data_IF_319610582762
#
_entry.id   IF_319610582762
#
_cell.length_a   1.000
_cell.length_b   1.000
_cell.length_c   1.000
_cell.angle_alpha   90.00
_cell.angle_beta   90.00
_cell.angle_gamma   90.00
#
_symmetry.space_group_name_H-M   'P 1'
#
loop_
_entity.id
_entity.type
_entity.pdbx_description
1 polymer ?
#
# COMPACT_ATOMS: atom_id res chain seq x y z
N UNK A 1 -4.55 -5.30 5.46
CA UNK A 1 -3.12 -4.58 4.73
C UNK A 1 -2.21 -5.59 4.37
N UNK A 2 -2.06 -6.07 2.97
CA UNK A 2 -1.17 -6.44 2.42
C UNK A 2 0.20 -6.24 2.51
N UNK A 3 1.23 -6.79 2.51
CA UNK A 3 2.78 -6.07 3.11
C UNK A 3 3.51 -6.96 2.35
N UNK A 4 4.34 -6.40 1.33
CA UNK A 4 5.73 -7.62 0.98
C UNK A 4 6.73 -6.44 0.86
N UNK A 5 8.10 -7.76 0.67
CA UNK A 5 9.35 -6.73 0.86
C UNK A 5 9.66 -6.83 -0.78
N UNK A 6 10.24 -5.70 -1.15
CA UNK A 6 10.80 -5.45 -2.44
C UNK A 6 12.37 -4.60 -2.36
N UNK A 7 12.98 -4.17 -3.21
CA UNK A 7 14.39 -3.88 -3.39
C UNK A 7 13.85 -2.28 -4.38
N UNK A 8 14.22 -1.32 -3.35
CA UNK A 8 13.64 0.20 -4.11
C UNK A 8 15.33 0.70 -4.01
N UNK A 9 15.48 1.67 -5.28
CA UNK A 9 16.61 1.90 -5.53
C UNK A 9 16.25 3.08 -5.95
N UNK A 10 17.11 4.21 -5.63
CA UNK A 10 17.01 5.99 -5.96
C UNK A 10 18.20 6.46 -5.80
N UNK A 11 18.07 7.93 -6.11
CA UNK A 11 19.25 8.75 -6.23
C UNK A 11 18.68 10.04 -5.31
N UNK A 12 19.73 9.81 -3.98
CA UNK A 12 19.05 10.88 -3.15
C UNK A 12 20.73 11.98 -3.10
N UNK A 13 20.34 13.62 -3.22
CA UNK A 13 21.73 13.85 -3.47
C UNK A 13 22.64 13.22 -4.00
N UNK A 14 22.56 12.91 -5.37
CA UNK A 14 23.28 12.35 -6.27
C UNK A 14 24.43 11.36 -5.80
N UNK A 15 24.03 10.44 -4.64
CA UNK A 15 24.15 9.15 -4.11
C UNK A 15 23.00 8.15 -4.29
N UNK A 16 23.56 6.98 -5.29
CA UNK A 16 22.61 6.00 -5.49
C UNK A 16 22.34 5.12 -4.13
N UNK A 17 20.91 4.80 -3.76
CA UNK A 17 20.82 4.17 -2.14
C UNK A 17 19.55 3.19 -2.74
N UNK A 18 20.42 1.85 -1.94
CA UNK A 18 18.97 0.78 -2.39
C UNK A 18 18.34 0.30 -0.80
N UNK A 19 17.51 0.51 -1.07
CA UNK A 19 16.89 -0.13 0.27
C UNK A 19 15.94 -1.69 -0.30
N UNK A 20 16.61 -2.56 -0.06
CA UNK A 20 16.39 -3.97 -0.30
C UNK A 20 15.00 -4.79 0.57
N UNK A 21 14.79 -4.01 1.70
CA UNK A 21 13.93 -4.02 2.88
C UNK A 21 12.60 -3.19 2.38
N UNK A 22 12.38 -2.68 1.28
CA UNK A 22 11.40 -1.84 1.25
C UNK A 22 9.96 -2.57 1.13
N UNK A 23 8.76 -2.08 1.63
CA UNK A 23 7.39 -2.46 1.35
C UNK A 23 6.22 -1.96 0.88
N UNK A 24 6.32 -3.04 -0.12
CA UNK A 24 4.84 -2.07 -0.96
C UNK A 24 3.52 -3.35 -0.92
N UNK A 25 2.56 -2.54 -0.58
CA UNK A 25 1.17 -3.50 0.10
C UNK A 25 0.37 -2.60 -0.81
N UNK A 26 -1.31 -2.87 -0.42
CA UNK A 26 -2.46 -2.40 -0.95
C UNK A 26 -2.86 -2.04 0.28
N UNK A 27 -3.39 -1.21 0.77
CA UNK A 27 -4.28 -1.15 1.73
C UNK A 27 -5.56 -0.97 1.23
N UNK A 28 -6.80 -2.01 2.53
CA UNK A 28 -8.06 -1.49 2.08
C UNK A 28 -8.71 -0.83 2.68
N UNK A 29 -8.43 0.01 3.66
CA UNK A 29 -9.28 1.19 4.14
C UNK A 29 -8.72 2.30 3.61
N UNK A 30 -7.96 2.40 3.01
CA UNK A 30 -7.51 3.41 2.19
C UNK A 30 -7.50 3.46 0.15
N UNK A 31 -7.98 2.05 0.07
CA UNK A 31 -8.04 1.78 -1.40
C UNK A 31 -7.22 1.96 -2.13
N UNK A 32 -5.84 2.37 -1.65
CA UNK A 32 -4.95 2.56 -2.32
C UNK A 32 -3.12 1.82 -2.16
N UNK A 33 -2.99 1.82 -3.32
CA UNK A 33 -1.46 0.58 -3.14
C UNK A 33 -0.70 1.77 -2.12
N UNK A 34 0.77 1.48 -1.68
CA UNK A 34 1.17 2.00 -0.40
C UNK A 34 2.90 1.38 -0.64
N UNK A 35 3.56 2.94 -0.79
CA UNK A 35 5.04 2.44 -0.89
C UNK A 35 5.52 2.91 0.61
N UNK A 36 6.61 1.54 1.01
CA UNK A 36 7.37 2.37 2.30
C UNK A 36 9.01 1.87 1.67
N UNK A 37 9.88 3.31 2.11
CA UNK A 37 11.11 2.89 2.19
C UNK A 37 12.05 3.72 2.47
N UNK A 38 13.58 3.19 2.67
CA UNK A 38 14.31 3.86 3.33
C UNK A 38 13.76 4.05 4.67
N UNK A 39 13.20 3.45 5.87
CA UNK A 39 12.88 3.02 6.76
C UNK A 39 14.28 4.02 7.98
N UNK A 40 13.97 4.99 8.92
CA UNK A 40 14.69 5.52 9.61
C UNK A 40 15.17 5.20 11.04
N UNK A 41 16.57 4.62 10.94
CA UNK A 41 16.35 4.01 12.56
C UNK A 41 16.24 4.48 14.02
N UNK A 42 16.08 5.77 13.23
CA UNK A 42 16.11 7.05 14.63
C UNK A 42 14.26 7.64 14.86
N UNK A 43 13.88 7.88 13.43
CA UNK A 43 12.50 8.30 13.11
C UNK A 43 11.77 7.40 12.82
N UNK A 44 10.54 7.12 13.31
CA UNK A 44 9.63 6.46 12.71
C UNK A 44 8.93 6.90 11.41
N UNK A 45 9.45 8.10 10.75
CA UNK A 45 9.36 8.33 9.64
C UNK A 45 10.09 7.86 8.27
N UNK A 46 9.91 7.04 8.22
CA UNK A 46 10.40 6.62 6.80
C UNK A 46 10.77 7.45 5.56
N UNK A 47 11.78 7.59 4.61
CA UNK A 47 11.99 8.94 4.13
C UNK A 47 11.59 8.39 2.33
N UNK A 48 10.82 7.09 2.25
CA UNK A 48 9.62 7.31 1.31
C UNK A 48 8.45 6.72 1.85
N UNK A 49 7.38 7.92 1.66
CA UNK A 49 6.05 7.20 2.55
C UNK A 49 5.17 7.31 0.90
N UNK A 50 4.54 6.84 0.41
CA UNK A 50 3.56 6.93 -0.67
C UNK A 50 2.78 5.87 -0.40
N UNK A 51 1.21 6.61 -0.91
CA UNK A 51 0.01 5.70 -0.33
C UNK A 51 -0.71 6.02 0.94
N UNK A 52 -0.79 7.45 1.67
CA UNK A 52 -0.70 7.89 3.23
C UNK A 52 -2.07 8.51 2.68
N UNK A 53 -2.61 8.28 1.57
CA UNK A 53 -4.53 9.19 1.31
C UNK A 53 -5.06 8.23 0.62
N UNK A 54 -6.43 8.51 1.21
CA UNK A 54 -7.85 7.87 0.47
C UNK A 54 -7.24 7.72 -1.16
N UNK A 55 -7.44 6.80 -2.25
CA UNK A 55 -7.59 6.36 -3.26
C UNK A 55 -6.60 7.24 -4.29
N UNK A 56 -4.72 7.04 -3.54
CA UNK A 56 -4.14 8.03 -3.91
C UNK A 56 -3.08 7.21 -5.28
N UNK A 57 -3.27 6.20 -5.04
CA UNK A 57 -2.76 5.26 -6.51
C UNK A 57 -3.40 4.05 -6.05
N UNK A 58 -4.73 3.90 -7.35
CA UNK A 58 -5.39 3.23 -7.39
C UNK A 58 -4.82 1.88 -8.28
N UNK A 59 -3.59 2.29 -9.15
CA UNK A 59 -2.51 1.36 -10.12
C UNK A 59 -1.15 1.47 -9.52
N UNK A 60 -0.01 0.09 -9.67
CA UNK A 60 0.76 -0.05 -9.42
C UNK A 60 1.65 1.02 -10.14
N UNK A 61 1.54 1.25 -11.62
CA UNK A 61 2.00 2.49 -12.43
C UNK A 61 1.88 3.57 -11.73
N UNK A 62 0.79 3.83 -11.11
CA UNK A 62 0.50 5.33 -10.39
C UNK A 62 1.62 5.65 -9.03
N UNK A 63 1.68 4.23 -8.68
CA UNK A 63 2.55 4.22 -7.57
C UNK A 63 3.97 4.46 -7.84
N UNK A 64 4.54 3.47 -9.05
CA UNK A 64 5.53 3.68 -9.62
C UNK A 64 6.00 5.14 -10.28
N UNK A 65 5.17 5.96 -11.15
CA UNK A 65 5.22 7.21 -11.41
C UNK A 65 5.93 8.22 -10.24
N UNK A 66 4.83 8.01 -8.87
CA UNK A 66 5.10 8.71 -7.96
C UNK A 66 6.39 8.76 -7.05
N UNK A 67 7.17 7.09 -7.26
CA UNK A 67 8.25 6.68 -6.78
C UNK A 67 9.21 7.63 -7.52
N UNK A 68 9.13 7.38 -8.97
CA UNK A 68 10.20 7.83 -9.96
C UNK A 68 10.30 9.68 -9.55
N UNK A 69 9.21 10.12 -9.32
CA UNK A 69 9.09 11.52 -9.59
C UNK A 69 9.97 11.82 -7.98
N UNK A 70 9.69 11.12 -7.57
CA UNK A 70 10.85 11.53 -6.24
C UNK A 70 12.05 11.62 -5.87
N UNK A 71 12.69 10.35 -7.60
CA UNK A 71 13.84 9.98 -7.48
C UNK A 71 13.92 8.31 -7.33
N UNK A 72 13.09 8.00 -6.83
CA UNK A 72 13.04 6.09 -6.69
C UNK A 72 12.73 5.41 -7.92
N UNK A 73 13.15 4.28 -7.69
CA UNK A 73 12.53 3.29 -8.81
C UNK A 73 12.35 2.03 -8.31
N UNK A 74 11.63 1.05 -8.29
CA UNK A 74 11.42 -0.38 -7.96
C UNK A 74 11.21 -1.17 -8.85
N UNK A 75 11.37 -0.66 -9.61
CA UNK A 75 10.78 -1.97 -10.94
C UNK A 75 12.01 -2.43 -11.68
N UNK A 76 11.97 -3.83 -12.16
CA UNK A 76 10.97 -4.48 -12.41
C UNK A 76 10.54 -5.51 -11.19
N UNK A 77 9.29 -5.52 -10.61
CA UNK A 77 8.30 -6.18 -10.27
C UNK A 77 8.49 -8.21 -10.36
N UNK A 78 8.45 -8.68 -9.74
CA UNK A 78 8.25 -9.81 -9.77
C UNK A 78 6.97 -9.98 -10.32
N UNK A 79 6.36 -11.19 -11.28
CA UNK A 79 5.30 -10.98 -11.42
C UNK A 79 4.45 -11.76 -11.09
N UNK A 80 4.71 -12.53 -9.84
CA UNK A 80 4.14 -13.41 -9.41
C UNK A 80 3.87 -12.09 -8.06
N UNK A 81 4.59 -10.96 -7.63
CA UNK A 81 3.95 -9.98 -6.81
C UNK A 81 3.32 -9.44 -7.08
N UNK A 82 3.16 -8.96 -8.47
CA UNK A 82 2.17 -8.38 -9.32
C UNK A 82 0.87 -8.50 -9.28
N UNK A 83 0.44 -10.30 -9.13
CA UNK A 83 -0.26 -10.43 -9.18
C UNK A 83 -0.95 -10.85 -7.97
N UNK A 84 -0.21 -11.32 -6.96
CA UNK A 84 -0.86 -10.86 -5.82
C UNK A 84 -1.48 -9.52 -5.29
N UNK A 85 -0.52 -8.01 -5.40
CA UNK A 85 -1.15 -6.83 -4.86
C UNK A 85 -2.43 -7.04 -5.40
N UNK A 86 -2.10 -7.37 -7.32
CA UNK A 86 -4.13 -7.12 -8.04
C UNK A 86 -4.98 -8.10 -7.24
N UNK A 87 -4.40 -9.62 -6.99
CA UNK A 87 -5.76 -9.99 -6.07
C UNK A 87 -5.87 -9.34 -4.37
N UNK A 88 -4.99 -8.86 -4.05
CA UNK A 88 -5.46 -8.35 -2.83
C UNK A 88 -6.49 -7.03 -2.85
N UNK A 89 -6.27 -6.40 -3.86
CA UNK A 89 -7.20 -5.31 -4.54
C UNK A 89 -8.38 -5.69 -4.66
N UNK A 90 -8.59 -7.17 -5.81
CA UNK A 90 -9.82 -7.66 -5.65
C UNK A 90 -10.18 -8.09 -4.57
N UNK A 91 -9.81 -9.14 -3.58
CA UNK A 91 -10.42 -9.31 -2.33
C UNK A 91 -10.46 -8.53 -1.78
N UNK A 92 -10.04 -7.30 -1.52
CA UNK A 92 -10.25 -6.12 -0.71
C UNK A 92 -11.82 -5.28 -1.20
N UNK A 93 -11.63 -5.28 -2.70
CA UNK A 93 -13.06 -4.80 -3.72
C UNK A 93 -14.32 -5.95 -3.55
N UNK A 94 -14.23 -7.46 -2.95
CA UNK A 94 -14.64 -8.08 -3.03
C UNK A 94 -15.10 -8.20 -1.90
N UNK A 95 -14.77 -7.51 -0.55
CA UNK A 95 -15.45 -7.51 0.79
C UNK A 95 -16.48 -6.36 0.72
N UNK A 96 -18.06 -6.70 0.96
CA UNK A 96 -18.93 -5.58 1.55
C UNK A 96 -18.04 -4.94 2.72
N UNK A 97 -17.63 -3.27 2.46
CA UNK A 97 -17.48 -2.72 3.49
C UNK A 97 -17.75 -3.20 4.67
N UNK A 98 -17.57 -3.75 5.83
CA UNK A 98 -17.72 -3.90 6.96
C UNK A 98 -17.90 -2.41 7.50
N UNK A 99 -19.25 -1.93 7.72
CA UNK A 99 -19.78 -1.08 8.36
C UNK A 99 -19.34 -1.01 9.40
N UNK A 100 -18.35 0.18 9.83
CA UNK A 100 -17.97 -0.22 11.63
C UNK A 100 -18.99 0.16 12.09
N UNK A 101 -19.29 -1.08 13.01
CA UNK A 101 -19.71 -1.07 14.21
C UNK A 101 -21.68 -0.75 14.14
N UNK A 102 -22.19 -0.45 12.83
CA UNK A 102 -23.97 -0.48 13.38
C UNK A 102 -24.34 -1.71 12.19
N UNK A 103 -23.69 -2.44 11.85
CA UNK A 103 -24.32 -3.65 10.86
C UNK A 103 -24.40 -4.53 12.02
N UNK A 104 -23.97 -4.63 13.59
CA UNK A 104 -24.46 -5.34 14.56
C UNK A 104 -25.75 -5.16 15.34
N UNK A 105 -25.56 -3.81 15.20
CA UNK A 105 -27.02 -3.31 16.17
C UNK A 105 -28.51 -3.03 15.23
N UNK A 106 -28.14 -3.56 13.87
CA UNK A 106 -29.29 -3.44 13.25
C UNK A 106 -30.18 -4.91 13.19
N UNK A 107 -29.31 -6.04 13.76
CA UNK A 107 -29.73 -7.44 13.56
C UNK A 107 -30.36 -7.30 15.04
N UNK A 108 -30.18 -6.99 15.97
CA UNK A 108 -30.91 -6.79 17.37
C UNK A 108 -32.27 -6.62 17.33
N UNK A 109 -32.89 -5.14 16.71
CA UNK A 109 -34.02 -4.79 16.73
C UNK A 109 -35.26 -5.34 15.89
N UNK A 110 -34.69 -6.51 15.49
CA UNK A 110 -35.88 -6.87 14.50
C UNK A 110 -36.18 -8.36 15.20
N UNK A 111 -36.37 -9.06 16.54
CA UNK A 111 -36.91 -9.98 16.42
C UNK A 111 -37.88 -9.54 17.66
N UNK A 112 -39.24 -9.70 17.19
CA UNK A 112 -40.41 -9.60 17.41
C UNK A 112 -41.11 -10.64 18.93
N UNK A 113 -41.70 -10.14 19.52
CA UNK A 113 -41.84 -10.78 20.93
C UNK A 113 -42.64 -11.88 21.06
#
# INVERSE_FOLDING_TARGET
MSRYTITVTGTVTGKVRSDPDAVIGYDPPLRTYFLQAFPHEETDEPALWLGTRDRAFETLEDLHHAALARGYDFMPLSPELAARLVDDKAAASGRPQRDGILGDLLKHLNQPN
#
